data_IF_759861725094
#
_entry.id   IF_759861725094
#
_cell.length_a   1.000
_cell.length_b   1.000
_cell.length_c   1.000
_cell.angle_alpha   90.00
_cell.angle_beta   90.00
_cell.angle_gamma   90.00
#
_symmetry.space_group_name_H-M   'P 1'
#
loop_
_entity.id
_entity.type
_entity.pdbx_description
1 polymer ?
#
# COMPACT_ATOMS: atom_id res chain seq x y z
N UNK A 1 24.50 10.87 -4.93
CA UNK A 1 22.97 10.10 -6.02
C UNK A 1 22.25 9.34 -4.58
N UNK A 2 22.54 8.94 -3.50
CA UNK A 2 22.25 8.05 -2.59
C UNK A 2 21.38 8.75 -1.58
N UNK A 3 21.75 10.32 -0.86
CA UNK A 3 20.95 10.99 -0.13
C UNK A 3 19.99 12.00 -0.59
N UNK A 4 19.57 11.91 -2.12
CA UNK A 4 18.35 12.29 -2.69
C UNK A 4 17.19 11.75 -2.50
N UNK A 5 16.90 10.56 -2.41
CA UNK A 5 16.00 9.50 -2.15
C UNK A 5 15.35 9.59 -1.12
N UNK A 6 16.65 9.65 -0.13
CA UNK A 6 15.68 9.71 1.04
C UNK A 6 15.21 11.57 1.48
N UNK A 7 15.85 12.25 0.89
CA UNK A 7 15.06 13.95 1.05
C UNK A 7 13.99 13.66 0.15
N UNK A 8 13.75 12.95 -0.93
CA UNK A 8 12.59 13.59 -1.44
C UNK A 8 11.27 12.46 -0.57
N UNK A 9 11.56 11.43 0.27
CA UNK A 9 11.32 10.46 0.88
C UNK A 9 10.47 11.06 2.71
N UNK A 10 11.49 11.97 2.57
CA UNK A 10 11.12 12.83 3.85
C UNK A 10 10.37 14.10 3.43
N UNK A 11 10.37 14.32 2.59
CA UNK A 11 9.68 15.71 2.45
C UNK A 11 8.07 15.24 2.11
N UNK A 12 7.79 14.03 1.35
CA UNK A 12 6.51 13.33 1.18
C UNK A 12 5.59 13.22 2.83
N UNK A 13 6.58 12.84 3.55
CA UNK A 13 5.95 12.46 4.82
C UNK A 13 5.83 13.92 5.69
N UNK A 14 6.69 14.95 5.54
CA UNK A 14 6.08 16.22 6.14
C UNK A 14 4.50 16.75 5.47
N UNK A 15 4.46 16.71 4.36
CA UNK A 15 3.21 16.85 3.73
C UNK A 15 2.03 16.17 4.31
N UNK A 16 1.80 15.49 5.18
CA UNK A 16 0.93 14.23 5.51
C UNK A 16 0.32 15.27 6.88
N UNK A 17 0.82 16.41 7.39
CA UNK A 17 0.13 17.02 7.88
C UNK A 17 -1.31 17.64 7.44
N UNK A 18 -1.02 17.90 6.76
CA UNK A 18 -2.21 18.78 5.57
C UNK A 18 -2.53 17.83 4.74
N UNK A 19 -3.76 17.03 4.46
CA UNK A 19 -4.59 16.17 3.93
C UNK A 19 -5.27 16.30 2.08
N UNK A 20 -4.36 17.04 1.69
CA UNK A 20 -4.22 17.36 0.47
C UNK A 20 -3.31 16.75 -1.07
N UNK A 21 -2.02 16.02 -0.43
CA UNK A 21 -1.15 15.70 -1.48
C UNK A 21 -0.88 14.56 -1.51
N UNK A 22 -1.91 13.25 -1.18
CA UNK A 22 -1.52 11.92 -0.79
C UNK A 22 -0.97 11.12 -2.04
N UNK A 23 -1.43 11.85 -3.96
CA UNK A 23 -1.37 11.48 -4.93
C UNK A 23 0.08 11.29 -5.08
N UNK A 24 0.89 12.86 -4.88
CA UNK A 24 2.30 12.84 -5.44
C UNK A 24 3.30 11.74 -4.08
N UNK A 25 2.50 11.52 -2.88
CA UNK A 25 3.57 10.93 -2.71
C UNK A 25 3.74 9.23 -2.70
N UNK A 26 2.48 8.59 -3.47
CA UNK A 26 2.11 7.05 -4.08
C UNK A 26 2.93 7.34 -5.35
N UNK A 27 3.10 8.06 -6.23
CA UNK A 27 3.42 8.17 -7.28
C UNK A 27 4.85 7.76 -7.24
N UNK A 28 5.68 8.99 -6.20
CA UNK A 28 7.19 9.49 -5.73
C UNK A 28 7.51 7.96 -5.20
N UNK A 29 6.73 6.89 -4.54
CA UNK A 29 7.40 6.00 -3.88
C UNK A 29 7.17 5.10 -4.71
N UNK A 30 6.07 4.97 -6.05
CA UNK A 30 5.96 3.67 -6.78
C UNK A 30 6.60 4.33 -7.85
N UNK A 31 7.47 5.51 -8.21
CA UNK A 31 8.49 5.48 -8.79
C UNK A 31 9.93 5.27 -8.43
N UNK A 32 10.06 5.21 -6.96
CA UNK A 32 11.43 5.50 -6.35
C UNK A 32 11.63 3.75 -6.66
N UNK A 33 10.62 2.92 -6.03
CA UNK A 33 10.27 1.38 -6.19
C UNK A 33 10.75 0.91 -7.19
N UNK A 34 10.39 1.44 -8.92
CA UNK A 34 10.68 0.83 -10.09
C UNK A 34 12.09 1.05 -10.73
N UNK A 35 12.89 2.01 -9.57
CA UNK A 35 14.36 2.07 -10.44
C UNK A 35 15.43 1.42 -8.92
N UNK A 36 14.78 0.29 -8.76
CA UNK A 36 15.56 -0.10 -7.58
C UNK A 36 15.96 -2.05 -8.27
N UNK A 37 17.29 -2.11 -8.50
CA UNK A 37 17.32 -3.23 -8.61
C UNK A 37 17.31 -4.53 -7.77
N UNK A 38 17.25 -4.24 -6.49
CA UNK A 38 16.93 -4.90 -5.06
C UNK A 38 16.32 -4.31 -4.31
N UNK A 39 15.12 -4.65 -3.91
CA UNK A 39 13.93 -4.13 -2.81
C UNK A 39 14.67 -4.52 -1.31
N UNK A 40 15.03 -3.14 -0.48
CA UNK A 40 15.41 -3.26 0.59
C UNK A 40 14.27 -3.06 1.75
N UNK A 41 14.57 -4.21 3.44
CA UNK A 41 13.68 -3.62 4.31
C UNK A 41 12.95 -2.19 4.56
N UNK A 42 13.40 -1.75 4.15
CA UNK A 42 13.48 -0.33 4.50
C UNK A 42 12.19 0.42 3.73
N UNK A 43 12.48 0.08 2.84
CA UNK A 43 11.63 0.29 1.62
C UNK A 43 10.24 -0.24 1.97
N UNK A 44 10.46 -1.55 1.79
CA UNK A 44 8.97 -2.19 2.52
C UNK A 44 8.44 -1.51 3.88
N UNK A 45 9.10 -0.81 4.84
CA UNK A 45 8.73 -0.24 5.99
C UNK A 45 8.38 0.83 5.65
N UNK A 46 8.41 1.67 4.88
CA UNK A 46 8.22 2.59 4.16
C UNK A 46 6.63 2.54 3.57
N UNK A 47 6.38 1.53 2.71
CA UNK A 47 5.52 2.06 1.79
C UNK A 47 4.25 1.15 2.57
N UNK A 48 4.70 0.57 3.93
CA UNK A 48 3.81 0.22 5.37
C UNK A 48 3.35 1.34 5.62
N UNK A 49 4.55 2.06 6.43
CA UNK A 49 4.10 3.50 6.78
C UNK A 49 3.34 4.24 5.70
N UNK A 50 3.07 4.78 4.44
CA UNK A 50 2.11 5.29 3.31
C UNK A 50 1.23 5.09 3.37
N UNK A 51 1.05 3.27 3.47
CA UNK A 51 -0.52 2.84 3.54
C UNK A 51 -1.10 2.90 4.82
N UNK A 52 -0.48 2.46 6.10
CA UNK A 52 -0.85 3.25 7.55
C UNK A 52 -1.33 4.40 7.60
N UNK A 53 -0.86 5.72 6.83
CA UNK A 53 -1.18 7.45 6.84
C UNK A 53 -2.22 7.19 5.95
N UNK A 54 -2.69 6.26 4.52
CA UNK A 54 -3.55 6.79 3.76
C UNK A 54 -5.20 6.13 4.66
N UNK A 55 -5.48 4.66 5.33
CA UNK A 55 -6.04 4.54 5.93
C UNK A 55 -6.20 4.87 6.87
N UNK A 56 -5.66 6.02 7.80
CA UNK A 56 -5.88 6.84 8.90
C UNK A 56 -6.67 8.12 8.60
N UNK A 57 -5.95 8.67 7.25
CA UNK A 57 -6.52 9.78 6.26
C UNK A 57 -8.38 9.94 6.09
N UNK A 58 -8.77 8.45 6.00
CA UNK A 58 -10.44 8.17 5.68
C UNK A 58 -10.78 9.09 4.83
N UNK A 59 -9.93 9.14 3.83
CA UNK A 59 -10.89 10.24 2.06
C UNK A 59 -11.40 9.35 1.82
N UNK A 60 -12.55 10.05 1.14
CA UNK A 60 -12.96 9.50 0.01
C UNK A 60 -11.48 9.67 -1.76
N UNK A 61 -11.68 7.88 -1.72
CA UNK A 61 -10.81 7.85 -2.57
C UNK A 61 -10.95 7.72 -4.15
N UNK A 62 -10.72 7.93 -4.66
CA UNK A 62 -10.76 7.61 -6.09
C UNK A 62 -10.32 6.65 -7.01
N UNK A 63 -10.78 6.23 -8.47
CA UNK A 63 -10.47 5.39 -9.15
C UNK A 63 -8.55 5.31 -8.77
N UNK A 64 -8.29 6.70 -9.26
CA UNK A 64 -6.81 6.42 -9.86
C UNK A 64 -6.03 6.28 -8.79
N UNK A 65 -6.52 6.86 -7.82
CA UNK A 65 -5.77 6.78 -5.95
C UNK A 65 -6.01 5.36 -5.74
N UNK A 66 -7.00 4.63 -5.85
CA UNK A 66 -7.41 3.45 -5.01
C UNK A 66 -6.50 2.28 -6.31
N UNK A 67 -6.06 2.70 -7.55
CA UNK A 67 -5.38 1.88 -8.30
C UNK A 67 -3.54 2.47 -7.88
N UNK A 68 -3.13 3.20 -7.66
CA UNK A 68 -2.14 3.83 -6.64
C UNK A 68 -1.74 2.58 -5.81
N UNK A 69 -2.57 2.51 -4.03
CA UNK A 69 -2.80 2.25 -2.99
C UNK A 69 -2.88 0.59 -3.17
N UNK A 70 -3.55 0.10 -4.59
CA UNK A 70 -3.43 -1.72 -4.74
C UNK A 70 -2.25 -2.04 -4.98
N UNK A 71 -1.37 -1.08 -6.47
CA UNK A 71 -0.02 -1.45 -6.77
C UNK A 71 0.79 -1.42 -5.29
N UNK A 72 0.75 -0.20 -4.87
CA UNK A 72 1.77 -0.50 -2.93
C UNK A 72 1.85 -1.28 -3.01
N UNK A 73 0.78 -1.97 -2.07
CA UNK A 73 0.07 -3.16 -1.50
C UNK A 73 0.61 -4.34 -2.06
N UNK A 74 0.58 -4.71 -3.72
CA UNK A 74 0.80 -5.96 -4.15
C UNK A 74 2.58 -6.16 -4.21
N UNK A 75 3.15 -4.64 -4.41
CA UNK A 75 4.82 -4.87 -4.41
C UNK A 75 5.28 -4.68 -2.73
N UNK A 76 4.67 -4.67 -1.74
CA UNK A 76 4.94 -5.16 -0.33
C UNK A 76 4.59 -6.42 0.25
N UNK A 77 3.21 -7.42 -0.71
CA UNK A 77 3.17 -8.40 -0.58
C UNK A 77 3.81 -9.33 -1.13
N UNK A 78 4.06 -9.39 -2.42
CA UNK A 78 5.39 -9.48 -3.01
C UNK A 78 6.73 -9.85 -2.38
N UNK A 79 7.15 -8.41 -2.01
CA UNK A 79 8.59 -8.12 -1.21
C UNK A 79 8.82 -8.73 0.22
N UNK A 80 7.98 -8.47 1.19
CA UNK A 80 7.49 -8.49 2.46
C UNK A 80 6.75 -10.27 2.51
N UNK A 81 7.78 -10.77 4.04
CA UNK A 81 7.13 -12.09 4.30
C UNK A 81 6.32 -11.47 5.28
N UNK A 82 6.09 -10.44 6.28
CA UNK A 82 4.89 -10.42 7.23
C UNK A 82 4.21 -10.12 6.96
N UNK A 83 2.86 -10.73 7.88
CA UNK A 83 1.48 -10.47 7.30
C UNK A 83 0.76 -9.14 7.63
N UNK A 84 1.12 -8.51 8.17
CA UNK A 84 0.44 -6.83 8.10
C UNK A 84 0.22 -6.23 7.08
N UNK A 85 0.57 -6.40 5.94
CA UNK A 85 -0.19 -5.83 4.51
C UNK A 85 -1.70 -5.97 4.63
N UNK A 86 -2.05 -6.99 4.71
CA UNK A 86 -3.83 -7.40 4.45
C UNK A 86 -4.75 -6.72 5.50
N UNK A 87 -3.85 -6.68 6.95
CA UNK A 87 -5.00 -5.57 7.85
C UNK A 87 -5.01 -4.44 7.74
N UNK A 88 -4.10 -3.47 7.65
CA UNK A 88 -3.61 -2.08 7.29
C UNK A 88 -4.98 -1.97 6.27
N UNK A 89 -5.17 -2.46 5.02
CA UNK A 89 -6.19 -2.16 4.03
C UNK A 89 -7.19 -2.55 4.41
N UNK A 90 -7.61 -3.36 5.40
CA UNK A 90 -9.08 -4.01 5.48
C UNK A 90 -10.02 -2.68 5.47
N UNK A 91 -9.87 -1.71 6.41
CA UNK A 91 -11.05 -0.44 6.79
C UNK A 91 -11.10 0.05 5.64
N UNK A 92 -9.94 0.40 5.21
CA UNK A 92 -10.25 1.37 3.51
C UNK A 92 -10.69 0.54 1.68
N UNK A 93 -10.43 -0.52 2.34
CA UNK A 93 -11.18 -1.92 1.51
C UNK A 93 -12.57 -1.99 1.59
N UNK A 94 -12.95 -2.14 2.77
CA UNK A 94 -14.25 -2.34 3.52
C UNK A 94 -15.20 -1.12 3.01
N UNK A 95 -14.51 0.16 3.20
CA UNK A 95 -15.11 1.55 2.71
C UNK A 95 -15.36 1.67 1.56
N UNK A 96 -14.79 1.45 0.63
CA UNK A 96 -14.99 1.40 -0.93
C UNK A 96 -14.70 0.14 -1.78
N UNK A 97 -16.07 -1.33 -1.35
CA UNK A 97 -15.96 -2.35 -1.66
C UNK A 97 -15.98 -2.31 -2.93
N UNK A 98 -17.01 -1.47 -3.26
CA UNK A 98 -17.39 -1.58 -5.03
C UNK A 98 -16.00 -1.06 -5.58
N UNK A 99 -15.66 0.02 -5.60
CA UNK A 99 -14.56 0.68 -6.19
C UNK A 99 -12.91 -0.33 -5.80
N UNK A 100 -13.05 -0.69 -5.14
CA UNK A 100 -11.92 -1.85 -4.72
C UNK A 100 -12.11 -3.09 -5.67
N UNK A 101 -13.12 -4.06 -6.24
CA UNK A 101 -13.42 -4.85 -7.01
C UNK A 101 -13.24 -3.91 -8.37
N UNK A 102 -13.72 -3.18 -8.72
CA UNK A 102 -13.48 -2.97 -9.96
C UNK A 102 -12.36 -2.55 -10.38
N UNK A 103 -10.95 -2.01 -9.61
CA UNK A 103 -9.48 -1.56 -9.77
C UNK A 103 -8.88 -3.23 -9.39
N UNK A 104 -9.17 -4.22 -9.00
CA UNK A 104 -9.42 -5.24 -8.58
C UNK A 104 -8.92 -6.02 -10.07
N UNK A 105 -10.22 -5.56 -10.64
CA UNK A 105 -10.36 -6.79 -12.20
C UNK A 105 -9.06 -6.16 -12.92
N UNK A 106 -8.18 -4.79 -13.12
CA UNK A 106 -7.07 -4.02 -13.51
C UNK A 106 -5.87 -5.15 -13.09
N UNK A 107 -5.79 -6.21 -12.46
CA UNK A 107 -4.40 -6.50 -12.28
C UNK A 107 -4.70 -7.76 -12.71
N UNK A 108 -3.14 -8.70 -12.87
CA UNK A 108 -3.24 -9.80 -13.40
C UNK A 108 -3.90 -10.98 -12.74
N UNK A 109 -4.39 -12.31 -13.17
CA UNK A 109 -4.93 -13.01 -12.38
C UNK A 109 -4.05 -13.51 -11.29
N UNK A 110 -2.53 -13.48 -11.07
CA UNK A 110 -1.73 -14.12 -10.49
C UNK A 110 -1.85 -12.93 -8.92
N UNK A 111 -1.63 -12.09 -9.67
CA UNK A 111 -1.41 -10.72 -8.61
C UNK A 111 -2.97 -10.77 -7.66
N UNK A 112 -3.83 -10.77 -8.22
CA UNK A 112 -5.39 -10.87 -7.47
C UNK A 112 -5.48 -12.01 -6.95
N UNK A 113 -4.86 -13.52 -7.08
CA UNK A 113 -4.85 -14.49 -6.53
C UNK A 113 -3.89 -14.20 -5.07
N UNK A 114 -2.42 -14.06 -5.38
CA UNK A 114 -1.91 -13.32 -4.27
C UNK A 114 -3.00 -12.71 -3.20
N UNK A 115 -2.87 -11.26 -3.69
CA UNK A 115 -4.18 -10.72 -2.81
C UNK A 115 -5.11 -11.23 -1.85
N UNK A 116 -5.96 -12.46 -2.21
CA UNK A 116 -6.38 -13.05 -2.17
C UNK A 116 -6.37 -13.85 -1.24
N UNK A 117 -5.01 -14.41 -1.16
CA UNK A 117 -4.29 -15.74 -0.64
C UNK A 117 -3.89 -14.96 0.30
N UNK A 118 -3.16 -13.87 1.07
CA UNK A 118 -2.74 -13.13 1.96
C UNK A 118 -3.95 -12.65 2.83
N UNK A 119 -5.30 -12.42 1.99
CA UNK A 119 -6.15 -11.80 2.91
C UNK A 119 -7.11 -13.09 3.74
N UNK A 120 -6.91 -14.38 3.02
CA UNK A 120 -7.57 -15.67 3.44
C UNK A 120 -6.66 -15.89 4.78
N UNK A 121 -5.14 -15.72 4.60
CA UNK A 121 -4.62 -15.68 5.88
C UNK A 121 -4.73 -15.50 7.13
N UNK A 122 -4.80 -14.08 6.67
CA UNK A 122 -5.68 -12.97 8.21
C UNK A 122 -6.42 -13.34 8.63
N UNK A 123 -7.61 -13.64 7.50
CA UNK A 123 -8.73 -13.79 8.27
C UNK A 123 -8.77 -15.10 9.26
N UNK A 124 -7.89 -15.72 9.07
CA UNK A 124 -7.89 -16.87 9.57
C UNK A 124 -7.48 -16.81 11.31
N UNK A 125 -5.94 -16.21 10.91
CA UNK A 125 -5.44 -15.72 12.05
C UNK A 125 -5.84 -14.53 13.14
N UNK A 126 -6.90 -13.35 12.49
CA UNK A 126 -7.60 -12.97 13.25
C UNK A 126 -8.80 -13.27 14.18
N UNK A 127 -9.36 -14.39 13.05
CA UNK A 127 -10.08 -15.50 14.03
C UNK A 127 -9.64 -16.22 15.47
N UNK A 128 -8.68 -16.23 15.26
CA UNK A 128 -7.72 -17.31 16.44
C UNK A 128 -7.23 -16.69 17.41
N UNK A 129 -7.36 -15.29 17.14
CA UNK A 129 -6.74 -14.17 18.48
C UNK A 129 -5.78 -14.23 18.42
N UNK A 130 -4.94 -14.04 17.37
CA UNK A 130 -3.49 -14.46 17.42
C UNK A 130 -2.80 -12.93 16.93
N UNK A 131 -3.47 -12.33 16.91
CA UNK A 131 -3.22 -10.91 15.99
C UNK A 131 -2.02 -10.03 17.17
#
# INVERSE_FOLDING_TARGET
MRTIVLFVLALGVHSFANAEDHEVTLDSYLYSVSQLKEVRPATVDQGYFLLERIVKAGGKVDRVNMEKIMKVHLFLLQNDKTNWGPELLAPLFNANKQLYQDVLKTFKPAEIELIKRRQKVFERESKEGNG
#
